data_IF_074886803926
#
_entry.id   IF_074886803926
#
_cell.length_a   1.000
_cell.length_b   1.000
_cell.length_c   1.000
_cell.angle_alpha   90.00
_cell.angle_beta   90.00
_cell.angle_gamma   90.00
#
_symmetry.space_group_name_H-M   'P 1'
#
loop_
_entity.id
_entity.type
_entity.pdbx_description
1 polymer ?
#
# COMPACT_ATOMS: atom_id res chain seq x y z
N UNK A 1 31.76 -3.24 5.99
CA UNK A 1 30.42 -3.80 6.91
C UNK A 1 30.67 -4.96 8.15
N UNK A 2 29.55 -5.34 8.75
CA UNK A 2 29.25 -6.52 9.44
C UNK A 2 28.53 -7.41 8.51
N UNK A 3 28.93 -8.59 8.66
CA UNK A 3 28.38 -9.86 7.63
C UNK A 3 26.45 -9.84 8.03
N UNK A 4 25.94 -9.26 8.04
CA UNK A 4 24.54 -9.20 7.99
C UNK A 4 24.01 -9.88 7.04
N UNK A 5 22.88 -10.74 7.13
CA UNK A 5 22.15 -11.59 6.02
C UNK A 5 21.19 -10.96 5.21
N UNK A 6 20.83 -9.60 5.97
CA UNK A 6 19.52 -8.98 5.86
C UNK A 6 20.22 -7.32 4.65
N UNK A 7 19.26 -7.65 3.66
CA UNK A 7 19.39 -5.97 2.70
C UNK A 7 19.58 -5.03 3.92
N UNK A 8 19.20 -3.93 3.96
CA UNK A 8 19.34 -2.48 4.46
C UNK A 8 19.16 -1.80 2.97
N UNK A 9 17.97 -0.56 3.82
CA UNK A 9 17.88 0.24 2.71
C UNK A 9 18.65 1.93 2.73
N UNK A 10 19.48 2.05 1.78
CA UNK A 10 20.37 3.22 1.58
C UNK A 10 19.71 4.35 1.41
N UNK A 11 19.72 5.43 1.44
CA UNK A 11 19.13 6.75 1.25
C UNK A 11 18.27 6.23 1.46
N UNK A 12 16.92 6.17 2.08
CA UNK A 12 15.71 5.67 2.36
C UNK A 12 14.86 6.67 2.59
N UNK A 13 14.01 7.40 1.71
CA UNK A 13 12.52 8.28 2.04
C UNK A 13 11.06 7.37 2.71
N UNK A 14 10.51 8.14 3.10
CA UNK A 14 9.02 7.39 3.13
C UNK A 14 8.40 8.15 2.92
N UNK A 15 7.25 7.90 1.92
CA UNK A 15 6.29 8.42 1.02
C UNK A 15 4.82 7.65 1.43
N UNK A 16 3.42 8.61 1.41
CA UNK A 16 2.30 8.05 1.70
C UNK A 16 1.58 8.25 0.43
N UNK A 17 1.63 6.85 -0.47
CA UNK A 17 0.76 6.91 -1.82
C UNK A 17 -0.73 6.17 -1.19
N UNK A 18 -2.22 7.02 -2.10
CA UNK A 18 -2.83 6.25 -1.58
C UNK A 18 -3.75 5.58 0.16
N UNK A 19 -2.93 6.47 1.17
CA UNK A 19 -3.25 5.88 2.52
C UNK A 19 -2.04 5.06 3.05
N UNK A 20 -1.37 4.02 2.16
CA UNK A 20 0.04 3.46 2.64
C UNK A 20 1.25 4.06 3.00
N UNK A 21 1.41 3.53 3.78
CA UNK A 21 3.41 4.48 4.04
C UNK A 21 4.00 3.41 3.40
N UNK A 22 5.19 3.81 2.40
CA UNK A 22 5.79 3.20 1.78
C UNK A 22 7.28 3.62 2.05
N UNK A 23 8.29 2.38 2.14
CA UNK A 23 10.07 3.28 2.18
C UNK A 23 10.41 2.95 0.93
N UNK A 24 11.56 4.09 0.64
CA UNK A 24 11.68 4.10 -0.57
C UNK A 24 13.21 3.81 -0.59
N UNK A 25 13.93 3.06 -1.31
CA UNK A 25 15.48 3.16 -0.82
C UNK A 25 16.12 2.30 -2.10
N UNK A 26 17.25 2.30 -1.70
CA UNK A 26 18.50 1.30 -2.60
C UNK A 26 19.07 0.46 -1.46
N UNK A 27 18.70 -0.64 -2.14
CA UNK A 27 18.68 -2.43 -1.32
C UNK A 27 20.46 -1.91 -1.40
N UNK A 28 21.00 -2.19 -0.01
CA UNK A 28 22.23 -3.24 0.12
C UNK A 28 22.57 -3.79 1.07
N UNK A 29 23.58 -4.73 1.24
CA UNK A 29 23.74 -5.94 1.48
C UNK A 29 25.14 -6.09 1.46
N UNK A 30 25.98 -6.16 2.58
CA UNK A 30 27.07 -6.82 2.76
C UNK A 30 28.01 -8.17 1.96
N UNK A 31 28.60 -8.28 1.60
CA UNK A 31 29.55 -9.48 1.24
C UNK A 31 30.96 -9.23 1.57
N UNK A 32 31.77 -10.64 2.36
CA UNK A 32 33.16 -9.87 2.85
C UNK A 32 33.80 -8.99 3.57
N UNK A 33 32.60 -8.40 3.83
CA UNK A 33 32.76 -7.10 4.57
C UNK A 33 32.62 -5.83 3.85
N UNK A 34 32.34 -6.04 2.31
CA UNK A 34 32.67 -5.11 1.31
C UNK A 34 30.75 -4.63 0.88
N UNK A 35 30.34 -3.35 0.64
CA UNK A 35 29.05 -3.26 0.31
C UNK A 35 28.58 -3.83 -1.23
N UNK A 36 27.67 -4.40 -1.31
CA UNK A 36 27.10 -4.66 -2.72
C UNK A 36 25.60 -4.39 -2.83
N UNK A 37 25.36 -4.02 -4.24
CA UNK A 37 24.23 -3.34 -5.06
C UNK A 37 23.97 -3.79 -6.05
N UNK A 38 22.39 -3.94 -6.37
CA UNK A 38 22.05 -4.51 -7.60
C UNK A 38 21.97 -3.40 -8.66
N UNK A 39 22.45 -3.32 -9.98
CA UNK A 39 22.35 -2.96 -10.95
C UNK A 39 21.69 -3.04 -11.96
N UNK A 40 20.80 -1.98 -11.74
CA UNK A 40 19.30 -1.93 -12.79
C UNK A 40 19.23 -1.40 -14.13
N UNK A 41 20.07 -2.36 -14.65
CA UNK A 41 20.13 -2.65 -16.40
C UNK A 41 18.93 -3.23 -17.04
N UNK A 42 17.81 -3.80 -16.39
CA UNK A 42 16.92 -4.81 -16.96
C UNK A 42 17.22 -5.84 -16.83
N UNK A 43 18.85 -6.45 -16.43
CA UNK A 43 18.77 -8.03 -16.58
C UNK A 43 18.02 -8.88 -15.19
N UNK A 44 17.87 -8.02 -14.36
CA UNK A 44 17.19 -9.03 -13.01
C UNK A 44 15.39 -8.83 -13.00
N UNK A 45 15.19 -10.33 -12.53
CA UNK A 45 13.59 -10.74 -12.43
C UNK A 45 12.82 -9.52 -11.88
N UNK A 46 11.83 -9.35 -12.10
CA UNK A 46 10.83 -8.70 -11.57
C UNK A 46 10.06 -8.60 -10.24
N UNK A 47 10.55 -9.49 -10.27
CA UNK A 47 10.18 -10.16 -8.48
C UNK A 47 11.41 -10.15 -7.30
N UNK A 48 12.61 -9.60 -7.87
CA UNK A 48 13.37 -8.69 -7.21
C UNK A 48 13.22 -8.10 -6.20
N UNK A 49 12.49 -7.28 -6.61
CA UNK A 49 12.27 -6.08 -5.56
C UNK A 49 11.43 -6.69 -4.82
N UNK A 50 10.52 -7.82 -4.46
CA UNK A 50 9.68 -7.96 -3.12
C UNK A 50 10.80 -9.30 -2.46
N UNK A 51 11.70 -9.85 -3.27
CA UNK A 51 12.61 -10.22 -2.24
C UNK A 51 13.37 -9.53 -1.60
N UNK A 52 14.24 -8.36 -2.20
CA UNK A 52 14.93 -7.27 -1.30
C UNK A 52 14.39 -6.70 -0.38
N UNK A 53 12.69 -6.37 -0.32
CA UNK A 53 11.88 -5.76 0.56
C UNK A 53 11.51 -6.85 1.70
N UNK A 54 11.68 -8.38 1.52
CA UNK A 54 11.87 -8.84 2.60
C UNK A 54 12.97 -9.01 3.32
N UNK A 55 13.90 -8.76 2.58
CA UNK A 55 15.33 -9.57 3.52
C UNK A 55 15.92 -7.56 3.71
N UNK A 56 14.47 -6.94 3.73
CA UNK A 56 15.10 -5.49 4.04
C UNK A 56 13.70 -5.62 5.97
N UNK A 57 13.27 -6.49 5.70
CA UNK A 57 12.15 -6.42 7.06
C UNK A 57 10.88 -6.24 6.72
N UNK A 58 10.27 -5.74 5.38
CA UNK A 58 8.98 -5.60 4.63
C UNK A 58 8.38 -6.83 4.41
N UNK A 59 7.37 -6.81 4.17
CA UNK A 59 6.34 -7.97 3.87
C UNK A 59 6.36 -8.03 2.04
N UNK A 60 5.99 -6.68 1.95
CA UNK A 60 5.75 -6.59 0.18
C UNK A 60 6.93 -5.98 -0.18
N UNK A 61 7.09 -5.82 -1.37
CA UNK A 61 7.96 -5.02 -2.44
C UNK A 61 7.82 -5.00 -3.99
N UNK A 62 8.19 -3.56 -4.56
CA UNK A 62 8.50 -3.78 -6.01
C UNK A 62 9.63 -2.88 -6.34
N UNK A 63 9.61 -3.49 -7.63
CA UNK A 63 10.92 -2.37 -8.29
C UNK A 63 10.58 -1.51 -8.89
N UNK A 64 11.31 0.06 -7.98
CA UNK A 64 10.70 1.03 -9.59
C UNK A 64 11.79 1.36 -10.75
N UNK A 65 11.14 1.59 -11.65
CA UNK A 65 11.62 1.73 -12.50
C UNK A 65 12.65 3.51 -12.43
N UNK A 66 13.88 2.79 -13.18
CA UNK A 66 14.73 3.97 -12.94
C UNK A 66 14.71 5.24 -14.12
N UNK A 67 13.66 5.31 -14.34
CA UNK A 67 13.50 6.65 -14.98
C UNK A 67 12.29 7.12 -14.39
N UNK A 68 11.83 7.08 -13.10
CA UNK A 68 11.00 7.88 -11.96
C UNK A 68 11.59 8.75 -11.64
N UNK A 69 11.19 10.10 -11.25
CA UNK A 69 11.91 11.64 -11.01
C UNK A 69 12.31 11.11 -9.28
N UNK A 70 11.24 10.27 -8.64
CA UNK A 70 11.97 9.76 -7.76
C UNK A 70 13.33 9.61 -7.63
N UNK A 71 13.67 8.56 -8.66
CA UNK A 71 15.04 7.79 -9.05
C UNK A 71 16.01 8.22 -8.95
N UNK A 72 16.23 9.84 -9.64
CA UNK A 72 17.28 10.61 -9.94
C UNK A 72 17.67 11.20 -8.28
N UNK A 73 16.66 11.46 -7.17
CA UNK A 73 16.96 12.28 -6.20
C UNK A 73 17.55 11.25 -4.65
N UNK A 74 17.49 10.14 -5.49
CA UNK A 74 17.83 8.94 -4.10
C UNK A 74 19.24 8.47 -4.65
N UNK A 75 19.44 8.65 -5.95
CA UNK A 75 20.84 8.27 -6.80
C UNK A 75 22.03 9.18 -6.00
N UNK A 76 21.88 10.69 -5.66
CA UNK A 76 22.98 11.47 -4.87
C UNK A 76 23.35 10.82 -3.83
N UNK A 77 24.83 10.26 -3.69
CA UNK A 77 25.79 10.20 -2.53
C UNK A 77 26.14 8.89 -2.28
N UNK A 78 26.09 7.98 -3.86
CA UNK A 78 26.40 6.55 -3.22
C UNK A 78 28.11 6.57 -2.85
N UNK A 79 28.62 5.75 -1.95
CA UNK A 79 29.80 5.74 -1.01
C UNK A 79 30.92 5.22 -2.43
N UNK A 80 32.13 5.51 -2.80
CA UNK A 80 32.96 4.95 -3.60
C UNK A 80 33.31 3.29 -2.53
N UNK A 81 33.26 2.58 -3.58
CA UNK A 81 33.96 1.04 -3.43
C UNK A 81 32.78 -0.08 -3.31
N UNK A 82 31.50 0.50 -3.69
CA UNK A 82 30.67 -0.63 -3.57
C UNK A 82 30.68 -2.04 -5.09
N UNK A 83 30.47 -2.51 -4.69
CA UNK A 83 30.47 -3.99 -5.52
C UNK A 83 28.81 -3.33 -6.51
N UNK A 84 28.80 -3.82 -7.71
CA UNK A 84 27.60 -3.77 -8.25
C UNK A 84 27.62 -5.10 -8.63
N UNK A 85 26.51 -5.68 -8.60
CA UNK A 85 26.08 -6.93 -9.42
C UNK A 85 24.34 -6.97 -10.04
N UNK A 86 24.57 -7.97 -10.75
CA UNK A 86 23.44 -8.33 -12.08
C UNK A 86 22.61 -9.62 -12.16
N UNK A 87 21.64 -9.22 -13.01
CA UNK A 87 21.17 -11.04 -13.70
C UNK A 87 20.63 -11.89 -12.71
N UNK A 88 20.01 -11.06 -10.91
CA UNK A 88 19.67 -12.16 -10.71
C UNK A 88 17.92 -12.63 -11.09
N UNK A 89 17.92 -14.19 -10.56
CA UNK A 89 16.43 -14.87 -11.11
C UNK A 89 15.91 -15.48 -10.34
N UNK A 90 14.66 -15.01 -10.14
CA UNK A 90 13.99 -15.39 -8.62
C UNK A 90 12.64 -16.22 -9.12
N UNK A 91 12.51 -16.62 -8.33
CA UNK A 91 11.06 -17.54 -7.74
C UNK A 91 10.11 -17.61 -6.45
N UNK A 92 9.67 -16.87 -7.22
CA UNK A 92 8.50 -16.19 -5.53
C UNK A 92 9.61 -15.39 -4.45
N UNK A 93 10.06 -15.67 -3.48
CA UNK A 93 10.94 -15.04 -2.52
C UNK A 93 12.39 -15.11 -2.75
N UNK A 94 12.79 -16.62 -3.24
CA UNK A 94 13.63 -16.74 -3.43
C UNK A 94 14.46 -16.41 -4.67
N UNK A 95 15.30 -15.70 -4.39
CA UNK A 95 16.33 -15.13 -5.70
C UNK A 95 17.52 -15.42 -5.36
N UNK A 96 17.94 -16.49 -6.40
CA UNK A 96 19.35 -16.55 -6.45
C UNK A 96 19.72 -15.58 -7.57
N UNK A 97 21.42 -15.34 -7.59
CA UNK A 97 22.16 -15.28 -8.61
C UNK A 97 22.65 -16.51 -9.31
N UNK A 98 21.86 -16.08 -10.56
CA UNK A 98 21.88 -17.32 -11.37
C UNK A 98 23.57 -17.40 -12.05
N UNK A 99 23.77 -18.63 -12.72
CA UNK A 99 25.40 -18.92 -13.06
C UNK A 99 25.99 -17.93 -13.56
N UNK A 100 25.48 -16.77 -14.06
CA UNK A 100 25.46 -16.03 -14.94
C UNK A 100 25.73 -14.81 -14.60
N UNK A 101 25.05 -14.58 -12.67
CA UNK A 101 25.04 -13.73 -11.60
C UNK A 101 26.52 -13.57 -11.72
N UNK A 102 26.70 -12.08 -11.80
CA UNK A 102 28.26 -11.57 -11.77
C UNK A 102 28.36 -9.81 -11.81
N UNK A 103 29.17 -9.62 -11.44
CA UNK A 103 30.00 -8.13 -11.54
C UNK A 103 28.90 -7.76 -12.32
N UNK A 104 28.28 -6.68 -12.10
CA UNK A 104 27.58 -5.52 -13.36
C UNK A 104 28.66 -4.91 -14.10
N UNK A 105 28.92 -4.91 -15.55
CA UNK A 105 30.25 -4.56 -16.19
C UNK A 105 29.60 -2.75 -16.48
N UNK A 106 28.20 -2.29 -16.49
CA UNK A 106 27.93 -1.30 -16.94
C UNK A 106 27.99 0.16 -16.42
N UNK A 107 29.28 0.98 -16.78
CA UNK A 107 29.56 1.79 -16.27
C UNK A 107 28.41 3.08 -15.56
N UNK A 108 27.71 3.11 -15.62
CA UNK A 108 25.92 3.92 -15.21
C UNK A 108 26.20 3.45 -13.51
N UNK A 109 26.19 2.12 -13.58
CA UNK A 109 25.62 1.90 -12.54
C UNK A 109 26.69 1.86 -11.19
N UNK A 110 28.10 2.26 -11.71
CA UNK A 110 29.36 2.60 -10.67
C UNK A 110 28.72 4.49 -10.64
N UNK A 111 28.27 4.78 -11.61
CA UNK A 111 28.59 6.50 -11.36
C UNK A 111 27.16 6.61 -10.30
N UNK A 112 26.59 5.99 -10.03
CA UNK A 112 25.47 5.76 -9.23
C UNK A 112 24.05 6.27 -10.03
N UNK A 113 24.01 5.80 -11.16
CA UNK A 113 23.10 6.65 -12.07
C UNK A 113 22.23 5.56 -12.66
N UNK A 114 22.10 4.00 -12.41
CA UNK A 114 21.46 3.07 -12.27
C UNK A 114 20.90 2.11 -11.37
N UNK A 115 20.86 2.34 -10.23
CA UNK A 115 20.81 1.84 -9.21
C UNK A 115 19.43 0.79 -8.97
N UNK A 116 19.15 -0.71 -8.54
CA UNK A 116 17.95 -1.09 -8.40
C UNK A 116 17.41 -0.31 -6.94
N UNK A 117 16.37 0.47 -6.79
CA UNK A 117 15.26 1.00 -6.65
C UNK A 117 13.82 0.32 -5.83
N UNK A 118 13.97 0.22 -4.81
CA UNK A 118 12.35 -0.66 -3.97
C UNK A 118 11.51 0.04 -3.63
N UNK A 119 10.16 0.33 -3.59
CA UNK A 119 9.60 0.72 -2.94
C UNK A 119 8.66 -0.62 -2.26
N UNK A 120 8.92 -0.34 -0.76
CA UNK A 120 8.92 -1.22 0.29
C UNK A 120 7.58 -0.64 0.88
N UNK A 121 7.06 -2.15 1.66
CA UNK A 121 5.58 -1.85 2.25
C UNK A 121 5.56 -3.24 3.29
N UNK A 122 4.30 -2.92 4.84
CA UNK A 122 4.08 -3.66 5.69
C UNK A 122 2.31 -3.85 4.87
N UNK A 123 1.95 -3.37 4.21
CA UNK A 123 0.49 -2.92 3.71
C UNK A 123 0.47 -2.68 2.27
N UNK A 124 -0.27 -3.93 1.72
CA UNK A 124 -0.61 -4.16 0.51
C UNK A 124 -1.25 -3.29 -0.09
N UNK A 125 -1.59 -2.74 -1.45
CA UNK A 125 -2.08 -2.00 -2.09
C UNK A 125 -3.36 -2.10 -2.08
N UNK A 126 -4.12 -3.38 -2.70
CA UNK A 126 -5.23 -3.64 -2.83
C UNK A 126 -6.05 -3.92 -1.66
N UNK A 127 -5.43 -4.21 -0.24
CA UNK A 127 -5.98 -3.85 0.97
C UNK A 127 -6.67 -2.76 1.74
N UNK A 128 -5.83 -1.60 1.29
CA UNK A 128 -6.92 -0.10 1.37
C UNK A 128 -8.08 0.66 0.41
N UNK A 129 -8.05 -0.32 -1.07
CA UNK A 129 -8.89 -0.21 -1.90
C UNK A 129 -10.12 -0.86 -1.39
N UNK A 130 -9.87 -2.44 -0.82
CA UNK A 130 -10.59 -3.18 -0.19
C UNK A 130 -11.47 -2.57 0.81
N UNK A 131 -10.54 -1.97 1.63
CA UNK A 131 -10.92 -1.41 2.68
C UNK A 131 -11.84 -0.33 3.11
N UNK A 132 -11.67 0.36 1.87
CA UNK A 132 -12.75 1.70 1.97
C UNK A 132 -13.74 1.25 1.19
N UNK A 133 -14.16 -0.22 -0.82
CA UNK A 133 -15.01 -0.32 -0.56
C UNK A 133 -16.15 -0.70 0.10
N UNK A 134 -15.62 -1.71 1.31
CA UNK A 134 -16.54 -2.06 2.13
C UNK A 134 -17.15 -0.86 3.20
N UNK A 135 -16.03 -0.01 3.46
CA UNK A 135 -16.62 0.68 4.40
C UNK A 135 -17.72 1.77 3.94
N UNK A 136 -17.50 2.12 2.65
CA UNK A 136 -18.28 2.55 2.22
C UNK A 136 -19.65 2.06 1.78
N UNK A 137 -19.83 0.80 1.32
CA UNK A 137 -20.99 -0.21 1.03
C UNK A 137 -21.53 -0.06 2.76
N UNK A 138 -20.63 -0.27 3.90
CA UNK A 138 -21.34 -0.64 5.21
C UNK A 138 -22.00 0.92 5.20
N UNK A 139 -21.36 1.75 5.20
CA UNK A 139 -21.91 3.12 5.77
C UNK A 139 -23.45 3.25 4.33
N UNK A 140 -23.67 3.28 3.65
CA UNK A 140 -24.60 3.33 2.31
C UNK A 140 -25.72 2.10 2.85
N UNK A 141 -25.67 0.68 3.67
CA UNK A 141 -26.28 0.08 4.05
C UNK A 141 -27.41 0.47 5.36
N UNK A 142 -26.50 0.98 6.30
CA UNK A 142 -26.73 1.71 7.22
C UNK A 142 -27.64 2.97 7.01
N UNK A 143 -27.18 3.92 6.01
CA UNK A 143 -28.08 4.47 6.16
C UNK A 143 -29.49 4.68 5.72
N UNK A 144 -29.52 3.50 4.24
CA UNK A 144 -30.58 2.82 4.03
C UNK A 144 -31.24 2.67 5.16
N UNK A 145 -31.04 2.27 6.02
CA UNK A 145 -31.67 1.12 7.28
C UNK A 145 -31.94 2.53 8.13
N UNK A 146 -31.32 3.51 8.30
CA UNK A 146 -31.82 4.65 9.20
C UNK A 146 -33.24 5.64 8.13
N UNK A 147 -32.95 5.49 7.27
CA UNK A 147 -34.36 6.59 6.05
C UNK A 147 -35.35 5.20 6.34
N UNK A 148 -35.27 4.10 6.37
CA UNK A 148 -36.54 3.24 6.20
C UNK A 148 -36.94 3.36 8.08
N UNK A 149 -36.14 3.26 8.35
CA UNK A 149 -36.55 3.26 10.20
C UNK A 149 -37.87 4.75 10.25
N UNK A 150 -36.87 6.01 9.84
CA UNK A 150 -37.45 7.19 9.70
C UNK A 150 -38.86 7.19 9.44
N UNK A 151 -38.91 6.66 7.80
CA UNK A 151 -40.06 6.63 7.22
C UNK A 151 -41.64 5.81 7.98
N UNK A 152 -40.62 4.67 8.98
CA UNK A 152 -41.52 3.76 8.94
C UNK A 152 -42.39 4.23 10.62
N UNK A 153 -41.39 5.56 11.40
CA UNK A 153 -41.75 5.98 12.72
C UNK A 153 -42.64 6.73 12.14
N UNK A 154 -42.50 7.59 10.90
CA UNK A 154 -43.35 9.12 10.94
C UNK A 154 -45.11 8.16 9.94
N UNK A 155 -45.03 7.42 9.36
CA UNK A 155 -45.92 6.63 9.36
C UNK A 155 -46.92 6.30 10.58
N UNK A 156 -46.08 5.49 11.24
CA UNK A 156 -46.84 5.09 12.86
C UNK A 156 -47.63 6.53 13.56
N UNK A 157 -46.50 7.53 13.65
CA UNK A 157 -46.90 8.76 14.24
C UNK A 157 -47.99 9.38 13.16
N UNK A 158 -47.99 9.18 12.30
CA UNK A 158 -49.14 10.07 11.06
C UNK A 158 -50.29 9.38 11.57
N UNK A 159 -50.37 7.51 11.22
CA UNK A 159 -51.58 6.88 11.64
C UNK A 159 -52.05 7.06 13.03
N UNK A 160 -51.35 7.35 14.06
CA UNK A 160 -51.99 7.48 15.82
C UNK A 160 -52.33 8.91 15.64
N UNK A 161 -51.75 10.16 14.53
CA UNK A 161 -52.60 11.14 14.89
C UNK A 161 -54.16 11.20 14.36
N UNK A 162 -54.20 10.32 12.88
CA UNK A 162 -55.54 10.45 12.06
C UNK A 162 -56.64 9.82 13.23
N UNK A 163 -56.10 8.50 14.03
CA UNK A 163 -57.00 8.14 14.86
C UNK A 163 -57.50 8.90 15.75
N UNK A 164 -57.06 10.30 16.15
CA UNK A 164 -57.48 10.34 17.20
C UNK A 164 -57.90 11.84 16.95
N UNK A 165 -58.06 11.85 15.76
CA UNK A 165 -59.22 13.09 15.24
C UNK A 165 -60.42 12.74 15.08
N UNK A 166 -60.45 11.58 14.58
CA UNK A 166 -61.81 10.66 14.42
C UNK A 166 -62.53 10.37 15.85
N UNK A 167 -61.74 9.98 16.76
CA UNK A 167 -62.38 10.04 18.20
C UNK A 167 -62.45 10.72 19.31
N UNK A 168 -62.15 12.92 18.67
CA UNK A 168 -62.98 13.56 18.56
C UNK A 168 -64.27 13.95 18.30
N UNK A 169 -64.42 13.56 17.20
CA UNK A 169 -65.71 14.27 16.47
C UNK A 169 -67.09 13.19 16.78
N UNK A 170 -66.44 12.11 17.62
CA UNK A 170 -67.62 11.15 18.02
C UNK A 170 -68.18 11.72 19.43
N UNK A 171 -66.86 12.58 20.18
CA UNK A 171 -68.00 13.05 21.50
C UNK A 171 -69.05 13.90 21.40
N UNK A 172 -69.17 14.63 20.37
CA UNK A 172 -69.11 15.94 20.40
C UNK A 172 -71.43 15.42 19.98
N UNK A 173 -71.32 14.32 19.53
CA UNK A 173 -72.89 13.89 19.28
C UNK A 173 -74.27 13.64 20.30
N UNK A 174 -73.18 13.23 21.33
CA UNK A 174 -74.09 12.56 22.62
C UNK A 174 -74.79 13.45 23.65
N UNK A 175 -74.46 14.79 23.49
CA UNK A 175 -75.38 15.59 24.93
C UNK A 175 -76.37 16.77 24.02
N UNK A 176 -77.69 15.63 24.19
CA UNK A 176 -79.06 16.20 24.33
C UNK A 176 -79.15 15.90 25.41
N UNK A 177 -79.26 17.38 26.22
CA UNK A 177 -80.15 16.72 28.16
C UNK A 177 -81.46 17.68 27.45
N UNK A 178 -82.19 17.25 27.86
CA UNK A 178 -84.08 17.51 27.97
C UNK A 178 -84.48 17.78 27.22
#
# INVERSE_FOLDING_TARGET
CDEDYYATLFNSQTATIDGISYTIGIPQFCITGTYARICNDGTNSPELGLALCNSAGFLFGELLSSNSSLAETLYRGSPQGILYLNRFLCSGHNCQGDSSSGFASNPQCFNGQLETIVRCSNIKSYAVVIGVTVGILVAFVVTVLIVVILVVVFMVIRNKRTHRHDGLLTINDDIYID
#
